data_IF_502317339700
#
_entry.id   IF_502317339700
#
_cell.length_a   1.000
_cell.length_b   1.000
_cell.length_c   1.000
_cell.angle_alpha   90.00
_cell.angle_beta   90.00
_cell.angle_gamma   90.00
#
_symmetry.space_group_name_H-M   'P 1'
#
loop_
_entity.id
_entity.type
_entity.pdbx_description
1 polymer ?
#
# COMPACT_ATOMS: atom_id res chain seq x y z
N UNK A 1 -21.88 -3.02 -3.98
CA UNK A 1 -20.85 -4.28 -3.97
C UNK A 1 -19.20 -3.25 -3.62
N UNK A 2 -18.86 -3.50 -2.01
CA UNK A 2 -17.67 -2.58 -1.98
C UNK A 2 -16.30 -3.13 -2.73
N UNK A 3 -15.17 -3.41 -2.92
CA UNK A 3 -13.96 -3.68 -3.49
C UNK A 3 -13.09 -4.04 -2.34
N UNK A 4 -13.07 -5.12 -2.17
CA UNK A 4 -12.41 -5.32 -1.00
C UNK A 4 -11.17 -5.92 -0.85
N UNK A 5 -9.79 -5.94 -0.40
CA UNK A 5 -8.46 -6.10 -0.36
C UNK A 5 -8.35 -7.14 0.84
N UNK A 6 -7.95 -8.24 0.70
CA UNK A 6 -7.50 -9.62 1.10
C UNK A 6 -5.94 -9.07 1.18
N UNK A 7 -4.94 -8.74 2.40
CA UNK A 7 -3.69 -8.60 2.28
C UNK A 7 -3.07 -10.29 1.81
N UNK A 8 -1.89 -9.86 1.20
CA UNK A 8 -1.52 -11.76 1.27
C UNK A 8 -0.77 -12.11 2.67
N UNK A 9 -1.16 -13.22 2.62
CA UNK A 9 -0.33 -14.15 3.43
C UNK A 9 1.01 -14.18 2.78
N UNK A 10 1.79 -13.36 3.78
CA UNK A 10 3.24 -13.49 4.27
C UNK A 10 4.26 -14.78 4.46
N UNK A 11 4.74 -15.55 3.49
CA UNK A 11 4.87 -16.56 4.42
C UNK A 11 6.12 -16.19 5.59
N UNK A 12 5.39 -16.71 6.61
CA UNK A 12 6.72 -16.47 8.16
C UNK A 12 7.72 -17.74 7.71
N UNK A 13 8.66 -17.02 8.07
CA UNK A 13 9.84 -18.05 8.18
C UNK A 13 10.23 -16.72 9.75
N UNK A 14 10.67 -17.54 11.06
CA UNK A 14 11.02 -16.95 11.96
C UNK A 14 10.43 -16.28 13.06
N UNK A 15 9.11 -16.60 14.02
CA UNK A 15 10.02 -16.47 15.77
C UNK A 15 10.58 -15.07 16.01
N UNK A 16 9.44 -13.99 15.81
CA UNK A 16 9.60 -12.59 16.54
C UNK A 16 8.03 -12.44 16.93
N UNK A 17 8.26 -12.27 17.96
CA UNK A 17 7.03 -11.37 18.33
C UNK A 17 5.95 -10.76 17.00
N UNK A 18 4.92 -10.58 16.83
CA UNK A 18 4.09 -9.93 15.95
C UNK A 18 4.53 -8.56 16.28
N UNK A 19 5.72 -7.67 15.65
CA UNK A 19 5.35 -6.25 16.06
C UNK A 19 3.90 -5.86 15.31
N UNK A 20 3.00 -5.77 15.60
CA UNK A 20 1.69 -4.77 15.12
C UNK A 20 2.30 -3.61 14.52
N UNK A 21 2.67 -3.71 12.84
CA UNK A 21 2.81 -2.93 11.89
C UNK A 21 1.57 -2.60 10.62
N UNK A 22 1.47 -1.07 10.60
CA UNK A 22 0.38 -0.73 10.12
C UNK A 22 0.53 -1.37 8.64
N UNK A 23 -0.73 -0.74 7.93
CA UNK A 23 -0.94 -1.71 6.60
C UNK A 23 -1.51 0.02 6.10
N UNK A 24 -1.12 0.91 5.25
CA UNK A 24 -1.90 1.88 4.85
C UNK A 24 -2.46 1.81 3.22
N UNK A 25 -3.89 2.02 3.51
CA UNK A 25 -4.31 1.98 2.19
C UNK A 25 -4.56 3.38 1.08
N UNK A 26 -3.68 3.86 0.09
CA UNK A 26 -4.44 5.17 -0.76
C UNK A 26 -5.50 5.04 -1.93
N UNK A 27 -6.80 5.38 -1.59
CA UNK A 27 -7.43 4.55 -2.82
C UNK A 27 -8.73 5.43 -2.41
N UNK A 28 -9.21 5.47 -3.70
CA UNK A 28 -10.79 5.83 -3.87
C UNK A 28 -11.89 5.87 -3.90
N UNK A 29 -11.25 3.99 -4.58
CA UNK A 29 -12.52 3.56 -4.57
C UNK A 29 -12.18 1.70 -3.79
N UNK A 30 -11.64 1.68 -2.70
CA UNK A 30 -11.04 0.18 -2.05
C UNK A 30 -10.74 0.70 -0.62
N UNK A 31 -11.48 -0.54 0.09
CA UNK A 31 -10.88 -0.22 1.04
C UNK A 31 -10.90 -2.01 1.76
N UNK A 32 -10.03 -1.75 3.17
CA UNK A 32 -9.40 -3.11 3.56
C UNK A 32 -10.47 -3.95 4.11
N UNK A 33 -10.33 -5.15 4.18
CA UNK A 33 -11.65 -6.19 4.60
C UNK A 33 -11.36 -5.71 6.23
N UNK A 34 -12.61 -6.23 6.72
CA UNK A 34 -13.07 -5.77 7.99
C UNK A 34 -12.07 -6.76 9.12
N UNK A 35 -11.62 -7.74 8.42
CA UNK A 35 -10.55 -8.97 9.04
C UNK A 35 -9.36 -8.37 9.22
N UNK A 36 -8.98 -7.01 8.87
CA UNK A 36 -7.33 -6.45 8.92
C UNK A 36 -7.25 -5.41 10.23
N UNK A 37 -6.68 -5.97 10.95
CA UNK A 37 -7.07 -5.02 12.32
C UNK A 37 -5.91 -3.82 12.42
N UNK A 38 -4.68 -3.73 11.56
CA UNK A 38 -4.18 -3.04 11.51
C UNK A 38 -3.91 -2.20 9.91
N UNK A 39 -5.21 -1.96 9.74
CA UNK A 39 -5.16 -1.36 8.11
C UNK A 39 -5.98 0.26 8.50
N UNK A 40 -4.83 1.23 7.67
CA UNK A 40 -5.63 2.79 8.33
C UNK A 40 -6.09 2.87 5.99
N UNK A 41 -6.92 3.28 5.80
CA UNK A 41 -7.36 4.04 4.53
C UNK A 41 -7.15 5.29 4.90
N UNK A 42 -6.22 5.72 3.67
CA UNK A 42 -6.48 7.17 3.55
C UNK A 42 -7.14 7.75 2.26
N UNK A 43 -7.93 8.61 1.96
CA UNK A 43 -8.29 9.04 0.79
C UNK A 43 -7.66 9.51 -0.50
N UNK A 44 -7.29 8.79 -1.41
CA UNK A 44 -6.00 9.13 -2.35
C UNK A 44 -6.11 10.68 -2.25
N UNK A 45 -4.81 11.15 -2.41
CA UNK A 45 -4.59 12.29 -2.65
C UNK A 45 -4.32 12.65 -3.83
N UNK A 46 -4.46 14.10 -4.28
CA UNK A 46 -3.69 14.22 -5.87
C UNK A 46 -2.75 13.74 -6.38
N UNK A 47 -2.37 13.24 -7.58
CA UNK A 47 -1.79 12.56 -7.89
C UNK A 47 -0.16 13.31 -7.78
N UNK A 48 -0.07 14.85 -7.64
CA UNK A 48 1.20 15.10 -7.40
C UNK A 48 2.15 14.89 -6.33
N UNK A 49 1.07 14.78 -5.45
CA UNK A 49 1.19 14.55 -3.82
C UNK A 49 1.68 13.20 -3.80
N UNK A 50 1.28 12.30 -3.96
CA UNK A 50 1.20 10.76 -3.84
C UNK A 50 2.71 10.45 -3.57
N UNK A 51 3.48 10.61 -3.85
CA UNK A 51 4.83 10.75 -4.07
C UNK A 51 5.23 11.18 -2.26
N UNK A 52 4.76 12.25 -1.68
CA UNK A 52 5.08 13.07 -0.86
C UNK A 52 4.36 12.51 0.61
N UNK A 53 2.79 12.23 -0.01
CA UNK A 53 2.12 10.73 0.99
C UNK A 53 2.94 9.90 1.29
N UNK A 54 3.51 9.00 0.39
CA UNK A 54 4.26 8.00 0.41
C UNK A 54 5.64 8.23 1.60
N UNK A 55 6.11 8.98 1.51
CA UNK A 55 7.30 9.26 1.69
C UNK A 55 7.09 9.94 3.30
N UNK A 56 6.01 10.53 3.54
CA UNK A 56 5.89 10.96 5.09
C UNK A 56 5.19 9.71 5.81
N UNK A 57 4.32 8.66 5.50
CA UNK A 57 3.86 7.16 5.87
C UNK A 57 5.13 6.91 6.17
N UNK A 58 5.98 6.55 5.05
CA UNK A 58 7.30 5.70 5.49
C UNK A 58 8.11 6.09 6.78
N UNK A 59 8.66 7.50 6.63
CA UNK A 59 9.49 8.03 7.60
C UNK A 59 8.56 8.24 8.87
N UNK A 60 7.43 8.12 8.92
CA UNK A 60 6.62 8.76 10.07
C UNK A 60 6.75 7.00 11.21
N UNK A 61 7.16 5.86 10.43
CA UNK A 61 7.69 5.08 11.23
C UNK A 61 6.40 3.80 11.46
N UNK A 62 6.50 2.58 12.05
CA UNK A 62 5.74 1.54 12.17
C UNK A 62 4.77 1.04 10.85
N UNK A 63 4.95 1.60 10.14
CA UNK A 63 4.68 0.82 8.76
C UNK A 63 5.18 -0.58 7.93
N UNK A 64 4.28 -1.31 7.52
CA UNK A 64 4.93 -2.49 6.75
C UNK A 64 4.49 -2.73 5.51
N UNK A 65 3.71 -2.01 5.19
CA UNK A 65 3.25 -2.06 3.64
C UNK A 65 1.83 -1.12 3.32
N UNK A 66 2.24 -0.44 2.36
CA UNK A 66 1.68 0.58 1.86
C UNK A 66 0.73 0.21 -0.05
N UNK A 67 -0.28 -0.03 0.10
CA UNK A 67 -1.28 0.01 -0.86
C UNK A 67 -1.72 1.12 -1.64
N UNK A 68 -1.38 1.21 -2.92
CA UNK A 68 -1.97 2.33 -3.41
C UNK A 68 -2.70 2.14 -5.14
N UNK A 69 -3.89 2.54 -4.95
CA UNK A 69 -4.30 2.43 -6.37
C UNK A 69 -4.58 2.86 -7.05
N UNK A 70 -3.94 2.58 -8.17
CA UNK A 70 -3.54 3.15 -9.63
C UNK A 70 -2.58 3.76 -9.69
N UNK A 71 -1.56 3.59 -8.56
CA UNK A 71 0.16 4.20 -8.64
C UNK A 71 0.67 4.84 -10.17
N UNK A 72 0.60 5.88 -10.06
CA UNK A 72 1.59 6.56 -11.43
C UNK A 72 2.62 7.48 -10.34
N UNK A 73 4.01 7.09 -10.84
CA UNK A 73 4.83 7.91 -10.41
C UNK A 73 5.87 7.96 -11.95
N UNK A 74 6.76 9.59 -11.21
CA UNK A 74 7.61 9.70 -12.14
C UNK A 74 8.89 9.10 -12.26
N UNK A 75 9.83 8.74 -13.61
CA UNK A 75 11.24 7.72 -13.03
C UNK A 75 12.13 8.86 -12.05
N UNK A 76 12.23 9.59 -11.58
CA UNK A 76 13.09 10.27 -10.81
C UNK A 76 12.07 9.81 -9.51
N UNK A 77 11.39 10.39 -8.94
CA UNK A 77 10.15 9.45 -7.84
C UNK A 77 10.27 8.45 -7.55
N UNK A 78 9.95 7.26 -8.77
CA UNK A 78 9.97 6.01 -8.25
C UNK A 78 11.46 5.59 -7.35
N UNK A 79 12.49 6.15 -8.45
CA UNK A 79 13.81 5.61 -7.62
C UNK A 79 14.12 6.29 -6.39
N UNK A 80 13.32 7.28 -6.17
CA UNK A 80 13.59 8.01 -4.71
C UNK A 80 12.67 6.99 -3.66
N UNK A 81 11.85 6.63 -4.11
CA UNK A 81 10.03 5.88 -3.18
C UNK A 81 11.06 4.71 -3.10
N UNK A 82 11.85 3.72 -4.30
CA UNK A 82 11.92 2.24 -4.09
C UNK A 82 13.39 2.38 -2.82
N UNK A 83 14.02 3.24 -3.13
CA UNK A 83 15.15 3.36 -1.93
C UNK A 83 15.07 3.93 -0.43
N UNK A 84 13.35 4.74 -0.34
CA UNK A 84 13.31 5.08 0.70
C UNK A 84 12.67 3.69 1.06
N UNK A 85 11.54 3.05 0.31
CA UNK A 85 10.91 2.18 0.94
C UNK A 85 11.93 0.84 1.48
N UNK A 86 12.88 0.41 0.55
CA UNK A 86 14.36 -0.54 0.87
C UNK A 86 14.94 -0.01 2.41
N UNK A 87 15.05 0.98 2.68
CA UNK A 87 15.76 1.63 3.69
C UNK A 87 14.99 1.59 5.11
N UNK A 88 13.65 1.55 4.57
CA UNK A 88 12.80 1.50 6.10
C UNK A 88 12.30 -0.05 6.42
N UNK A 89 12.54 -0.72 5.10
CA UNK A 89 11.84 -2.06 5.15
C UNK A 89 10.15 -2.40 4.75
N UNK A 90 9.79 -1.23 4.06
CA UNK A 90 8.43 -1.22 3.97
C UNK A 90 7.84 -1.31 2.39
N UNK A 91 7.12 -2.26 2.07
CA UNK A 91 6.62 -3.07 0.68
C UNK A 91 5.55 -1.97 0.58
N UNK A 92 5.54 -1.31 -0.84
CA UNK A 92 4.60 -0.56 -1.80
C UNK A 92 4.33 -1.81 -2.90
N UNK A 93 2.86 -1.44 -2.76
CA UNK A 93 1.78 -1.96 -3.92
C UNK A 93 1.25 -1.19 -4.67
N UNK A 94 1.10 -1.84 -6.11
CA UNK A 94 0.15 -0.68 -6.81
C UNK A 94 -0.61 -1.64 -7.07
N UNK A 95 -1.85 -1.09 -6.91
CA UNK A 95 -3.49 -1.62 -7.35
C UNK A 95 -4.00 -1.03 -8.32
N UNK A 96 -4.03 -2.23 -9.21
CA UNK A 96 -4.71 -1.21 -10.88
C UNK A 96 -6.45 -1.71 -10.69
N UNK A 97 -6.92 -1.01 -10.60
CA UNK A 97 -8.33 -1.27 -10.74
C UNK A 97 -9.40 -0.50 -11.96
N UNK A 98 -9.47 -1.33 -12.94
CA UNK A 98 -10.50 -1.01 -13.96
C UNK A 98 -11.85 -0.72 -13.98
N UNK A 99 -12.29 0.31 -14.43
CA UNK A 99 -13.77 0.47 -13.71
C UNK A 99 -14.52 -0.12 -15.04
N UNK A 100 -15.33 -0.84 -14.79
CA UNK A 100 -16.01 -1.27 -15.87
C UNK A 100 -16.17 -3.23 -16.26
N UNK A 101 -15.66 -3.48 -15.52
CA UNK A 101 -15.85 -5.40 -14.79
C UNK A 101 -16.27 -5.65 -13.18
N UNK A 102 -16.24 -6.08 -12.70
CA UNK A 102 -16.85 -6.97 -11.86
C UNK A 102 -15.26 -7.01 -11.05
N UNK A 103 -14.84 -6.59 -9.83
CA UNK A 103 -13.53 -5.97 -10.32
C UNK A 103 -12.47 -6.93 -9.68
N UNK A 104 -12.04 -7.56 -10.58
CA UNK A 104 -10.81 -8.19 -9.83
C UNK A 104 -9.59 -7.39 -9.31
N UNK A 105 -9.40 -7.59 -8.20
CA UNK A 105 -8.14 -7.27 -7.78
C UNK A 105 -7.19 -8.04 -8.71
N UNK A 106 -6.04 -7.81 -9.44
CA UNK A 106 -4.54 -7.84 -9.71
C UNK A 106 -3.98 -7.46 -8.79
N UNK A 107 -3.35 -8.09 -8.37
CA UNK A 107 -1.87 -7.95 -7.09
C UNK A 107 -0.44 -8.54 -8.11
N UNK A 108 0.51 -7.66 -7.80
CA UNK A 108 1.66 -7.74 -8.87
C UNK A 108 2.38 -7.13 -7.88
N UNK A 109 3.68 -7.65 -7.49
CA UNK A 109 4.98 -7.17 -6.70
C UNK A 109 5.84 -5.85 -7.91
N UNK A 110 5.68 -4.72 -7.36
CA UNK A 110 6.96 -3.39 -8.41
C UNK A 110 8.05 -4.05 -7.36
#
# INVERSE_FOLDING_TARGET
>A
MQNVLTLPITHKNHSALKQKSWSYLLADSLAFNKEVDYGIRIQKPCSENIPKWIEKIVVSGQCSSIYVENLKLKKSDKLFIEGLCHKHNVSLFSISVVKGANAKVVQGPW
#
